data_IF_955710734103
#
_entry.id   IF_955710734103
#
_cell.length_a   1.000
_cell.length_b   1.000
_cell.length_c   1.000
_cell.angle_alpha   90.00
_cell.angle_beta   90.00
_cell.angle_gamma   90.00
#
_symmetry.space_group_name_H-M   'P 1'
#
loop_
_entity.id
_entity.type
_entity.pdbx_description
1 polymer ?
#
# COMPACT_ATOMS: atom_id res chain seq x y z
N UNK A 1 -17.98 -27.65 7.45
CA UNK A 1 -16.87 -25.97 7.87
C UNK A 1 -18.08 -24.93 7.84
N UNK A 2 -17.88 -24.06 8.83
CA UNK A 2 -18.60 -22.97 9.19
C UNK A 2 -18.15 -22.06 8.56
N UNK A 3 -18.91 -21.87 7.18
CA UNK A 3 -18.92 -20.60 6.77
C UNK A 3 -19.55 -19.13 6.81
N UNK A 4 -18.86 -18.02 6.97
CA UNK A 4 -19.70 -16.89 7.64
C UNK A 4 -19.58 -15.76 6.69
N UNK A 5 -20.41 -14.76 6.27
CA UNK A 5 -20.55 -14.28 5.64
C UNK A 5 -20.25 -12.82 5.93
N UNK A 6 -19.36 -11.61 4.63
CA UNK A 6 -18.93 -10.57 5.18
C UNK A 6 -20.03 -9.74 4.10
N UNK A 7 -20.46 -8.28 5.04
CA UNK A 7 -21.47 -7.91 4.30
C UNK A 7 -21.15 -6.29 4.48
N UNK A 8 -20.46 -5.72 3.07
CA UNK A 8 -20.27 -4.16 3.42
C UNK A 8 -20.82 -3.26 2.87
N UNK A 9 -21.69 -2.02 2.41
CA UNK A 9 -21.92 -0.86 1.65
C UNK A 9 -20.78 -0.37 0.88
N UNK A 10 -21.14 -0.21 -0.71
CA UNK A 10 -20.02 0.46 -1.22
C UNK A 10 -20.33 1.06 -1.91
N UNK A 11 -19.83 2.05 -2.44
CA UNK A 11 -20.36 3.04 -3.47
C UNK A 11 -20.52 2.59 -4.58
N UNK A 12 -21.99 2.10 -6.07
CA UNK A 12 -21.91 1.57 -7.23
C UNK A 12 -21.08 1.60 -7.86
N UNK A 13 -20.27 2.93 -8.26
CA UNK A 13 -18.89 3.07 -9.46
C UNK A 13 -17.13 2.70 -8.79
N UNK A 14 -17.60 2.48 -7.59
CA UNK A 14 -16.50 1.90 -7.11
C UNK A 14 -16.48 0.31 -7.26
N UNK A 15 -17.67 -0.10 -7.12
CA UNK A 15 -17.73 -1.81 -6.65
C UNK A 15 -17.40 -1.94 -8.65
N UNK A 16 -17.35 -1.41 -9.68
CA UNK A 16 -17.26 -1.27 -10.78
C UNK A 16 -16.34 -1.07 -11.38
N UNK A 17 -15.48 -0.30 -11.29
CA UNK A 17 -14.34 0.23 -11.31
C UNK A 17 -13.21 -1.04 -10.80
N UNK A 18 -13.76 -1.47 -9.21
CA UNK A 18 -12.60 -2.37 -8.94
C UNK A 18 -12.67 -3.84 -9.55
N UNK A 19 -13.96 -3.81 -10.08
CA UNK A 19 -14.51 -5.48 -10.61
C UNK A 19 -14.03 -5.22 -11.71
N UNK A 20 -13.82 -4.82 -12.80
CA UNK A 20 -13.02 -4.22 -14.17
C UNK A 20 -11.51 -4.67 -13.73
N UNK A 21 -10.94 -4.33 -12.90
CA UNK A 21 -9.39 -4.92 -12.43
C UNK A 21 -9.13 -5.52 -11.70
N UNK A 22 -10.10 -6.22 -10.63
CA UNK A 22 -9.85 -7.54 -10.75
C UNK A 22 -10.10 -8.78 -11.29
N UNK A 23 -11.00 -8.49 -12.86
CA UNK A 23 -11.21 -9.06 -13.53
C UNK A 23 -10.05 -9.23 -14.61
N UNK A 24 -9.03 -8.02 -14.87
CA UNK A 24 -7.89 -8.09 -15.46
C UNK A 24 -7.01 -9.46 -14.84
N UNK A 25 -6.97 -9.31 -13.64
CA UNK A 25 -6.29 -10.52 -12.79
C UNK A 25 -7.14 -11.89 -12.21
N UNK A 26 -7.76 -11.92 -13.45
CA UNK A 26 -9.03 -13.04 -13.02
C UNK A 26 -9.16 -13.43 -12.07
N UNK A 27 -9.49 -12.56 -11.04
CA UNK A 27 -9.73 -12.27 -9.20
C UNK A 27 -11.68 -11.86 -9.42
N UNK A 28 -12.15 -12.54 -8.79
CA UNK A 28 -14.07 -12.71 -8.28
C UNK A 28 -13.38 -11.04 -7.17
N UNK A 29 -14.39 -10.05 -6.76
CA UNK A 29 -14.72 -9.18 -5.72
C UNK A 29 -14.32 -10.17 -4.62
N UNK A 30 -15.41 -11.39 -4.30
CA UNK A 30 -15.30 -12.68 -3.31
C UNK A 30 -13.84 -13.15 -2.57
N UNK A 31 -13.13 -13.50 -3.72
CA UNK A 31 -11.59 -13.74 -3.95
C UNK A 31 -10.91 -12.97 -3.35
N UNK A 32 -10.81 -11.73 -3.56
CA UNK A 32 -9.93 -10.55 -3.31
C UNK A 32 -10.15 -9.89 -1.82
N UNK A 33 -11.33 -10.37 -1.49
CA UNK A 33 -11.83 -9.96 -0.40
C UNK A 33 -11.04 -11.47 1.11
N UNK A 34 -11.46 -12.01 0.39
CA UNK A 34 -11.08 -13.64 1.61
C UNK A 34 -9.15 -13.39 1.02
N UNK A 35 -8.61 -13.15 0.20
CA UNK A 35 -6.74 -12.75 0.16
C UNK A 35 -6.74 -11.51 1.03
N UNK A 36 -7.45 -10.74 1.05
CA UNK A 36 -7.61 -9.63 2.23
C UNK A 36 -7.56 -9.79 3.41
N UNK A 37 -8.59 -10.63 3.56
CA UNK A 37 -8.59 -11.25 4.77
C UNK A 37 -7.46 -12.11 5.78
N UNK A 38 -7.06 -13.03 4.75
CA UNK A 38 -5.91 -13.95 4.62
C UNK A 38 -4.67 -12.98 5.17
N UNK A 39 -4.74 -12.12 4.32
CA UNK A 39 -3.41 -11.49 4.43
C UNK A 39 -3.63 -10.46 5.91
N UNK A 40 -4.29 -9.93 6.35
CA UNK A 40 -4.52 -9.53 7.78
C UNK A 40 -4.01 -10.83 8.73
N UNK A 41 -4.73 -11.95 8.57
CA UNK A 41 -4.30 -12.99 9.44
C UNK A 41 -2.73 -13.55 9.67
N UNK A 42 -2.33 -13.36 8.37
CA UNK A 42 -0.90 -13.41 8.12
C UNK A 42 0.19 -12.65 8.80
N UNK A 43 0.17 -11.35 8.78
CA UNK A 43 0.38 -9.97 9.14
C UNK A 43 0.48 -9.74 10.41
N UNK A 44 -0.67 -9.80 11.21
CA UNK A 44 -1.35 -9.31 12.10
C UNK A 44 -1.56 -8.00 11.83
N UNK A 45 -1.56 -7.57 11.06
CA UNK A 45 -1.81 -5.74 10.97
C UNK A 45 -2.51 -5.69 9.49
N UNK A 46 -3.02 -4.58 8.99
CA UNK A 46 -3.55 -3.82 7.69
C UNK A 46 -2.43 -4.15 6.52
N UNK A 47 -2.85 -4.78 5.22
CA UNK A 47 -2.16 -5.27 4.34
C UNK A 47 -1.21 -3.86 3.78
N UNK A 48 -1.80 -2.83 3.88
CA UNK A 48 -1.09 -1.64 3.04
C UNK A 48 -1.15 -0.48 4.34
N UNK A 49 -0.36 0.94 4.16
CA UNK A 49 0.01 1.64 4.92
C UNK A 49 -0.81 2.87 5.05
N UNK A 50 -1.93 2.84 6.06
CA UNK A 50 -2.17 3.55 6.88
C UNK A 50 -2.12 4.95 7.46
N UNK A 51 -1.30 5.35 6.81
CA UNK A 51 -0.82 6.89 7.56
C UNK A 51 -1.53 7.74 6.59
N UNK A 52 -1.79 8.97 7.57
CA UNK A 52 -2.52 10.78 7.20
C UNK A 52 -0.90 10.60 7.25
N UNK A 53 0.00 10.82 5.99
CA UNK A 53 1.04 11.93 6.20
C UNK A 53 1.47 12.88 6.49
N UNK A 54 2.18 12.75 7.96
CA UNK A 54 2.36 13.71 8.94
C UNK A 54 3.25 15.29 8.03
N UNK A 55 2.99 16.45 8.60
CA UNK A 55 3.44 17.80 7.67
C UNK A 55 5.05 17.35 7.40
N UNK A 56 5.79 16.93 7.77
CA UNK A 56 7.04 16.58 7.49
C UNK A 56 7.10 15.45 6.69
N UNK A 57 6.98 14.45 6.30
CA UNK A 57 6.52 13.16 5.61
C UNK A 57 6.06 13.91 4.26
N UNK A 58 5.22 14.71 4.44
CA UNK A 58 4.50 15.05 3.40
C UNK A 58 5.34 16.13 2.71
N UNK A 59 5.96 17.53 3.58
CA UNK A 59 7.11 18.13 3.01
C UNK A 59 8.40 17.36 2.31
N UNK A 60 9.04 16.39 3.19
CA UNK A 60 10.16 15.39 2.43
C UNK A 60 9.31 14.84 0.87
N UNK A 61 8.70 14.54 0.78
CA UNK A 61 8.02 13.59 -0.51
C UNK A 61 7.92 15.12 -1.61
N UNK A 62 7.08 16.09 -1.14
CA UNK A 62 6.93 17.28 -1.80
C UNK A 62 8.34 17.80 -2.72
N UNK A 63 9.67 17.84 -1.62
CA UNK A 63 10.75 18.45 -1.99
C UNK A 63 12.06 17.05 -2.65
N UNK A 64 11.67 16.16 -2.25
CA UNK A 64 12.02 14.95 -2.86
C UNK A 64 11.26 14.60 -4.81
N UNK A 65 9.77 15.30 -4.62
CA UNK A 65 9.66 14.73 -6.00
C UNK A 65 10.09 16.37 -7.03
N UNK A 66 10.28 17.45 -6.60
CA UNK A 66 10.88 18.67 -6.88
C UNK A 66 12.38 19.00 -7.38
N UNK A 67 12.85 17.52 -6.36
CA UNK A 67 14.30 17.22 -6.99
C UNK A 67 15.26 17.96 -6.03
N UNK A 68 14.60 18.53 -5.23
CA UNK A 68 15.55 19.19 -3.92
C UNK A 68 15.81 18.64 -2.56
N UNK A 69 16.82 18.94 -1.87
CA UNK A 69 17.40 18.17 -0.51
C UNK A 69 17.55 16.48 -0.61
N UNK A 70 17.91 16.21 -2.01
CA UNK A 70 18.67 15.34 -2.41
C UNK A 70 19.85 15.11 -2.29
N UNK A 71 20.42 13.70 -1.74
CA UNK A 71 21.76 13.59 -1.89
C UNK A 71 22.01 12.30 -2.26
N UNK A 72 23.02 12.66 -3.12
CA UNK A 72 23.61 11.18 -4.14
C UNK A 72 24.91 10.62 -3.70
N UNK A 73 24.87 9.54 -3.91
CA UNK A 73 26.26 8.50 -3.27
C UNK A 73 26.40 7.64 -5.21
N UNK A 74 27.64 7.01 -4.88
CA UNK A 74 28.37 6.78 -5.66
C UNK A 74 27.96 4.98 -5.87
N UNK A 75 27.97 4.63 -4.24
CA UNK A 75 27.95 2.99 -4.10
C UNK A 75 27.41 3.04 -2.66
N UNK A 76 27.33 1.85 -2.31
CA UNK A 76 26.48 1.18 -0.88
C UNK A 76 27.40 2.02 0.08
N UNK A 77 28.76 1.78 -0.02
CA UNK A 77 29.93 2.21 0.63
C UNK A 77 30.37 3.39 1.13
N UNK A 78 29.55 3.99 0.12
CA UNK A 78 29.75 6.09 0.31
C UNK A 78 28.53 6.19 0.97
N UNK A 79 27.29 5.43 0.82
CA UNK A 79 26.27 5.78 1.99
C UNK A 79 26.12 5.55 2.88
N UNK A 80 26.71 4.33 3.35
CA UNK A 80 26.93 4.31 4.74
C UNK A 80 27.50 4.64 5.76
N UNK A 81 29.30 5.31 4.98
CA UNK A 81 30.19 6.16 5.58
C UNK A 81 29.23 7.72 5.66
N UNK A 82 28.61 8.06 4.94
CA UNK A 82 27.54 9.50 5.16
C UNK A 82 26.90 9.44 6.33
N UNK A 83 25.83 8.09 6.29
CA UNK A 83 25.15 8.07 6.99
C UNK A 83 25.78 7.92 8.73
N UNK A 84 26.87 7.72 8.98
CA UNK A 84 27.53 7.39 10.37
C UNK A 84 28.03 5.95 10.62
N UNK A 85 27.43 5.21 9.78
CA UNK A 85 27.95 3.69 9.96
C UNK A 85 29.48 3.27 9.39
#
# INVERSE_FOLDING_TARGET
>A
MKTATVRARVEPELKLEVESVLNELGLSVSEAIELYLHQIKLIHGIPFDIRLPNKVTQQTFKKTDEGSELNYYDNSDDLFKKLGN
#
